data_IF_696958248019
#
_entry.id   IF_696958248019
#
_cell.length_a   1.000
_cell.length_b   1.000
_cell.length_c   1.000
_cell.angle_alpha   90.00
_cell.angle_beta   90.00
_cell.angle_gamma   90.00
#
_symmetry.space_group_name_H-M   'P 1'
#
loop_
_entity.id
_entity.type
_entity.pdbx_description
1 polymer ?
#
# COMPACT_ATOMS: atom_id res chain seq x y z
N UNK A 1 3.72 -80.45 -16.99
CA UNK A 1 4.61 -79.44 -16.43
C UNK A 1 4.31 -78.71 -15.82
N UNK A 2 4.65 -77.96 -14.58
CA UNK A 2 4.72 -76.99 -14.18
C UNK A 2 5.42 -75.91 -13.69
N UNK A 3 6.26 -74.52 -14.00
CA UNK A 3 6.33 -73.90 -13.44
C UNK A 3 5.48 -72.23 -13.19
N UNK A 4 4.97 -72.13 -11.91
CA UNK A 4 5.51 -71.06 -11.17
C UNK A 4 6.47 -69.88 -11.10
N UNK A 5 5.80 -68.93 -11.28
CA UNK A 5 6.52 -67.47 -10.51
C UNK A 5 5.00 -66.63 -10.41
N UNK A 6 5.21 -66.82 -9.30
CA UNK A 6 4.51 -64.83 -8.66
C UNK A 6 5.16 -64.22 -9.03
N UNK A 7 4.41 -62.72 -9.21
CA UNK A 7 4.95 -61.45 -9.02
C UNK A 7 3.88 -60.52 -8.68
N UNK A 8 3.41 -60.57 -7.37
CA UNK A 8 2.71 -59.35 -6.68
C UNK A 8 2.39 -58.04 -7.67
N UNK A 9 1.04 -57.37 -7.74
CA UNK A 9 0.83 -56.23 -8.10
C UNK A 9 1.71 -55.18 -6.71
N UNK A 10 2.38 -54.78 -7.29
CA UNK A 10 2.88 -53.56 -6.22
C UNK A 10 2.14 -52.17 -6.10
N UNK A 11 1.34 -52.37 -5.33
CA UNK A 11 0.40 -51.29 -5.56
C UNK A 11 1.14 -49.60 -5.00
N UNK A 12 1.07 -49.14 -5.39
CA UNK A 12 1.77 -47.50 -5.22
C UNK A 12 0.95 -47.24 -4.22
N UNK A 13 1.13 -47.17 -2.73
CA UNK A 13 0.96 -46.60 -1.67
C UNK A 13 1.89 -45.12 -1.81
N UNK A 14 0.84 -44.08 -2.23
CA UNK A 14 1.32 -43.07 -2.27
C UNK A 14 1.86 -42.18 -0.74
N UNK A 15 2.83 -41.79 -0.47
CA UNK A 15 3.13 -41.45 1.14
C UNK A 15 2.14 -40.90 1.56
N UNK A 16 1.42 -40.98 2.66
CA UNK A 16 0.60 -40.11 3.46
C UNK A 16 1.28 -38.60 3.89
N UNK A 17 0.98 -37.94 3.53
CA UNK A 17 1.32 -36.50 3.90
C UNK A 17 1.52 -36.47 5.60
N UNK A 18 2.58 -36.12 5.67
CA UNK A 18 2.36 -35.80 7.53
C UNK A 18 1.12 -34.74 7.94
N UNK A 19 0.06 -35.06 8.66
CA UNK A 19 -0.55 -34.23 9.54
C UNK A 19 0.45 -32.97 10.15
N UNK A 20 0.11 -31.88 9.54
CA UNK A 20 0.24 -30.63 10.38
C UNK A 20 0.16 -30.94 11.79
N UNK A 21 1.20 -30.80 12.71
CA UNK A 21 1.01 -30.28 14.16
C UNK A 21 0.22 -29.80 14.63
N UNK A 22 -0.96 -30.13 14.93
CA UNK A 22 -2.13 -29.55 16.10
C UNK A 22 -1.32 -28.47 16.60
N UNK A 23 -2.09 -26.61 16.77
CA UNK A 23 -2.14 -25.92 16.99
C UNK A 23 -0.74 -25.98 18.42
N UNK A 24 0.43 -26.10 17.90
CA UNK A 24 1.26 -24.86 19.42
C UNK A 24 0.67 -23.73 19.57
N UNK A 25 0.25 -23.51 20.78
CA UNK A 25 0.05 -22.19 21.23
C UNK A 25 -1.00 -21.09 20.50
N UNK A 26 -2.45 -21.05 21.00
CA UNK A 26 -2.57 -19.98 21.34
C UNK A 26 -1.98 -18.44 22.01
N UNK A 27 -1.00 -18.38 21.71
CA UNK A 27 -0.90 -17.12 22.35
C UNK A 27 -1.95 -16.13 22.10
N UNK A 28 -2.33 -15.76 23.42
CA UNK A 28 -3.39 -14.67 23.40
C UNK A 28 -2.99 -13.66 23.03
N UNK A 29 -2.96 -12.91 21.77
CA UNK A 29 -1.99 -11.82 21.30
C UNK A 29 -3.37 -10.97 21.70
N UNK A 30 -2.53 -10.05 22.64
CA UNK A 30 -3.49 -8.80 23.33
C UNK A 30 -4.58 -8.08 22.66
N UNK A 31 -5.20 -7.82 21.86
CA UNK A 31 -6.18 -7.12 21.38
C UNK A 31 -6.13 -5.97 22.09
N UNK A 32 -5.09 -5.43 22.04
CA UNK A 32 -5.67 -3.92 22.49
C UNK A 32 -6.16 -2.98 21.32
N UNK A 33 -7.34 -2.79 21.59
CA UNK A 33 -8.30 -2.27 21.19
C UNK A 33 -7.60 -0.78 21.02
N UNK A 34 -6.53 -0.35 20.51
CA UNK A 34 -6.23 1.05 20.78
C UNK A 34 -6.77 1.59 19.36
N UNK A 35 -7.30 3.03 19.66
CA UNK A 35 -8.24 3.97 18.54
C UNK A 35 -7.45 4.19 17.53
N UNK A 36 -7.92 3.37 16.16
CA UNK A 36 -7.14 3.34 14.87
C UNK A 36 -7.70 3.99 14.08
N UNK A 37 -7.39 5.55 13.05
CA UNK A 37 -7.74 5.87 12.53
C UNK A 37 -7.93 5.25 10.81
N UNK A 38 -8.39 4.73 9.97
CA UNK A 38 -8.36 4.63 9.08
C UNK A 38 -8.33 5.35 7.49
N UNK A 39 -7.54 5.16 7.16
CA UNK A 39 -7.34 6.29 5.93
C UNK A 39 -6.80 5.92 4.69
N UNK A 40 -7.10 5.96 3.43
CA UNK A 40 -7.34 5.38 2.38
C UNK A 40 -6.61 6.41 1.37
N UNK A 41 -6.16 6.20 0.55
CA UNK A 41 -4.95 7.20 -0.73
C UNK A 41 -4.96 6.35 -1.59
N UNK A 42 -5.19 6.71 -3.06
CA UNK A 42 -4.84 6.45 -4.80
C UNK A 42 -4.23 7.30 -5.05
N UNK A 43 -3.08 6.83 -5.98
CA UNK A 43 -2.39 8.29 -6.85
C UNK A 43 -2.28 6.90 -7.97
N UNK A 44 -2.06 7.62 -9.19
CA UNK A 44 -1.90 6.94 -10.27
C UNK A 44 -2.40 5.58 -10.39
N UNK A 45 -1.30 4.61 -10.18
CA UNK A 45 -1.27 2.74 -9.63
C UNK A 45 -1.06 2.94 -8.86
N UNK A 46 -0.75 3.88 -7.70
CA UNK A 46 -0.26 3.39 -5.90
C UNK A 46 -1.54 3.18 -5.30
N UNK A 47 -1.56 2.43 -4.48
CA UNK A 47 -2.91 2.94 -3.38
C UNK A 47 -2.35 2.37 -2.04
N UNK A 48 -2.44 2.82 -0.99
CA UNK A 48 -2.00 3.27 0.07
C UNK A 48 -3.20 3.05 0.99
N UNK A 49 -3.27 2.25 2.36
CA UNK A 49 -4.06 1.83 3.49
C UNK A 49 -2.90 2.90 4.40
N UNK A 50 -3.58 3.60 4.97
CA UNK A 50 -3.02 4.20 6.04
C UNK A 50 -3.82 3.87 7.11
N UNK A 51 -2.93 4.31 8.33
CA UNK A 51 -3.30 3.88 9.67
C UNK A 51 -2.61 4.66 10.30
N UNK A 52 -3.30 5.95 11.62
CA UNK A 52 -2.84 6.76 12.24
C UNK A 52 -3.65 6.06 13.61
N UNK A 53 -2.42 6.19 14.57
CA UNK A 53 -2.20 6.30 16.18
C UNK A 53 -2.35 7.13 16.91
N UNK A 54 -2.94 7.51 17.84
CA UNK A 54 -2.05 8.83 18.63
C UNK A 54 -0.99 8.26 19.50
N UNK A 55 0.63 8.60 19.62
CA UNK A 55 1.79 8.39 19.40
C UNK A 55 2.99 9.36 19.28
N UNK A 56 4.18 8.74 19.39
CA UNK A 56 5.28 9.64 19.46
C UNK A 56 6.09 10.39 17.77
N UNK A 57 5.47 10.06 16.75
CA UNK A 57 5.29 10.79 15.53
C UNK A 57 5.73 9.92 14.92
N UNK A 58 5.98 8.58 15.12
CA UNK A 58 6.68 7.87 14.20
C UNK A 58 6.08 7.59 12.79
N UNK A 59 6.70 7.22 11.74
CA UNK A 59 6.09 7.29 10.72
C UNK A 59 6.98 6.00 9.88
N UNK A 60 6.20 4.81 9.69
CA UNK A 60 6.57 3.49 8.83
C UNK A 60 5.39 2.70 7.95
N UNK A 61 6.58 2.80 6.97
CA UNK A 61 5.86 2.56 5.41
C UNK A 61 6.37 1.44 5.08
N UNK A 62 5.85 0.23 4.71
CA UNK A 62 6.02 -1.30 4.46
C UNK A 62 6.15 -2.01 5.48
N UNK A 63 6.77 -1.49 6.98
CA UNK A 63 7.63 -2.04 7.94
C UNK A 63 9.04 -1.72 7.81
N UNK A 64 9.03 -0.31 7.56
CA UNK A 64 10.86 0.30 7.12
C UNK A 64 10.13 1.74 7.22
N UNK A 65 11.39 2.14 8.05
CA UNK A 65 11.28 3.43 7.97
C UNK A 65 11.19 4.68 7.01
N UNK A 66 11.01 5.88 7.22
CA UNK A 66 10.76 6.64 6.14
C UNK A 66 12.16 7.06 5.07
N UNK A 67 12.68 7.37 6.00
CA UNK A 67 13.64 7.63 5.33
C UNK A 67 14.81 6.26 4.83
N UNK A 68 14.11 5.28 5.24
CA UNK A 68 14.85 3.95 3.62
C UNK A 68 14.41 3.67 3.24
N UNK A 69 13.01 3.96 2.79
CA UNK A 69 11.67 3.41 1.75
C UNK A 69 11.63 5.03 0.65
N UNK A 70 11.70 6.62 0.99
CA UNK A 70 12.16 7.02 0.57
C UNK A 70 13.63 8.15 0.72
N UNK A 71 14.53 7.79 -0.77
CA UNK A 71 15.68 8.16 -0.66
C UNK A 71 15.77 9.57 -0.97
N UNK A 72 14.55 9.94 -1.86
CA UNK A 72 14.57 11.46 -1.98
C UNK A 72 13.73 12.28 -1.12
N UNK A 73 14.19 13.52 -0.19
CA UNK A 73 13.93 14.28 0.91
C UNK A 73 12.60 14.94 0.70
N UNK A 74 12.19 15.57 -0.97
CA UNK A 74 11.18 16.05 -1.93
C UNK A 74 10.11 15.13 -1.31
N UNK A 75 10.17 13.97 -1.22
CA UNK A 75 9.07 12.86 -1.38
C UNK A 75 8.67 12.57 0.24
N UNK A 76 9.82 12.90 1.28
CA UNK A 76 9.26 12.98 2.50
C UNK A 76 8.68 14.40 3.17
N UNK A 77 8.67 15.55 2.42
CA UNK A 77 8.32 17.12 2.35
C UNK A 77 6.69 16.80 2.24
N UNK A 78 6.74 15.82 1.16
CA UNK A 78 5.19 15.52 0.09
C UNK A 78 4.37 15.22 1.81
N UNK A 79 4.95 13.64 2.45
CA UNK A 79 3.85 12.89 3.10
C UNK A 79 3.78 14.12 4.62
N UNK A 80 4.68 14.37 5.26
CA UNK A 80 4.96 15.34 6.00
C UNK A 80 3.74 16.45 5.99
N UNK A 81 3.46 17.07 4.67
CA UNK A 81 2.98 18.42 4.64
C UNK A 81 1.23 18.09 5.23
N UNK A 82 0.38 17.61 5.14
CA UNK A 82 -0.58 17.42 6.20
C UNK A 82 -0.30 17.79 7.91
N UNK A 83 0.49 16.33 7.99
CA UNK A 83 0.76 16.71 9.84
C UNK A 83 2.02 18.19 9.99
N UNK A 84 1.91 19.18 9.13
CA UNK A 84 2.64 20.58 9.31
C UNK A 84 1.95 21.24 9.36
N UNK A 85 0.40 21.10 8.22
CA UNK A 85 -0.57 21.81 8.27
C UNK A 85 -1.34 22.47 10.06
N UNK A 86 -1.53 20.58 10.04
CA UNK A 86 -2.05 20.73 11.34
C UNK A 86 -1.22 20.41 12.75
N UNK A 87 -0.43 20.93 12.44
CA UNK A 87 0.73 20.75 13.66
C UNK A 87 0.49 19.78 14.90
N UNK A 88 0.25 18.38 13.69
CA UNK A 88 0.15 17.09 15.14
C UNK A 88 1.63 15.85 14.48
N UNK A 89 2.54 16.72 13.84
CA UNK A 89 3.66 16.12 13.51
C UNK A 89 3.89 15.09 14.89
N UNK A 90 4.14 15.44 16.12
CA UNK A 90 4.73 15.27 17.25
C UNK A 90 3.32 14.07 17.74
N UNK A 91 1.94 13.81 17.73
CA UNK A 91 1.34 13.53 18.12
C UNK A 91 0.67 12.00 17.44
N UNK A 92 1.16 11.70 16.61
CA UNK A 92 1.03 10.68 15.79
C UNK A 92 1.83 9.63 15.03
N UNK A 93 1.48 8.35 15.28
CA UNK A 93 2.08 7.62 14.63
C UNK A 93 1.57 6.66 13.60
N UNK A 94 2.48 6.65 12.58
CA UNK A 94 1.31 6.36 10.76
C UNK A 94 2.11 5.33 10.48
N UNK A 95 1.04 4.23 10.48
CA UNK A 95 1.82 3.01 9.78
C UNK A 95 0.93 3.13 7.83
N UNK A 96 1.73 3.04 7.15
CA UNK A 96 1.20 2.86 5.55
C UNK A 96 1.44 1.77 5.28
N UNK A 97 0.69 0.97 4.60
CA UNK A 97 0.87 -0.31 3.96
C UNK A 97 0.80 0.16 2.15
N UNK A 98 1.58 0.29 1.51
CA UNK A 98 1.51 0.59 0.38
C UNK A 98 1.46 -0.26 -1.01
N UNK A 99 0.88 -0.61 -1.83
CA UNK A 99 1.05 -1.18 -3.28
C UNK A 99 1.23 -0.59 -4.01
N UNK A 100 1.85 -1.11 -5.76
CA UNK A 100 1.92 -0.52 -6.70
C UNK A 100 2.76 0.58 -7.09
N UNK A 101 2.48 1.01 -8.47
CA UNK A 101 3.59 2.32 -8.82
C UNK A 101 4.78 2.54 -8.48
N UNK A 102 5.18 3.61 -8.71
CA UNK A 102 6.51 4.43 -8.15
C UNK A 102 6.59 5.03 -6.91
N UNK A 103 7.49 5.70 -6.30
CA UNK A 103 7.63 6.07 -5.09
C UNK A 103 6.88 7.39 -5.12
N UNK A 104 7.33 8.40 -6.03
CA UNK A 104 6.15 9.52 -6.50
C UNK A 104 4.87 9.53 -6.38
N UNK A 105 4.52 8.51 -6.70
CA UNK A 105 3.11 8.01 -6.96
C UNK A 105 2.57 7.35 -5.61
N UNK A 106 3.29 6.73 -4.85
CA UNK A 106 3.18 6.24 -3.37
C UNK A 106 3.29 7.43 -2.69
N UNK A 107 4.12 8.03 -2.50
CA UNK A 107 4.37 9.05 -1.70
C UNK A 107 2.89 10.09 -1.77
N UNK A 108 2.62 10.32 -2.64
CA UNK A 108 1.20 11.20 -3.06
C UNK A 108 -0.06 10.37 -2.73
N UNK A 109 -0.15 9.18 -2.78
CA UNK A 109 -1.17 8.24 -2.34
C UNK A 109 -0.85 8.19 -0.35
N UNK A 110 0.20 7.75 -0.20
CA UNK A 110 -0.11 8.42 1.43
C UNK A 110 -0.09 9.48 1.71
N UNK A 111 0.32 10.41 0.91
CA UNK A 111 -0.22 12.39 1.96
C UNK A 111 -1.86 12.07 1.82
N UNK A 112 -2.50 11.53 0.42
CA UNK A 112 -4.04 11.63 0.25
C UNK A 112 -4.60 10.34 1.75
N UNK A 113 -3.57 9.56 1.60
CA UNK A 113 -4.51 8.37 2.95
C UNK A 113 -4.62 9.07 4.50
N UNK A 114 -2.95 9.94 5.10
CA UNK A 114 -3.67 10.52 5.99
C UNK A 114 -4.05 11.65 6.60
N UNK A 115 -4.46 12.69 5.06
CA UNK A 115 -5.41 13.30 5.47
C UNK A 115 -7.04 13.01 5.38
N UNK A 116 -6.72 12.15 4.88
CA UNK A 116 -8.20 11.17 5.29
C UNK A 116 -8.39 10.51 6.67
N UNK A 117 -7.08 10.03 7.12
CA UNK A 117 -7.05 9.53 8.59
C UNK A 117 -7.30 10.85 9.54
N UNK A 118 -6.77 11.95 9.68
CA UNK A 118 -7.20 13.16 10.22
C UNK A 118 -8.48 13.43 10.55
N UNK A 119 -9.30 13.49 9.21
CA UNK A 119 -10.77 13.47 8.89
C UNK A 119 -11.31 12.76 10.18
N UNK A 120 -10.88 11.53 10.22
CA UNK A 120 -11.35 10.48 11.12
C UNK A 120 -11.52 11.11 12.74
N UNK A 121 -10.47 11.85 12.86
CA UNK A 121 -9.85 12.33 14.48
C UNK A 121 -10.26 13.50 14.80
N UNK A 122 -10.78 14.49 13.55
CA UNK A 122 -11.32 16.02 13.87
C UNK A 122 -11.66 16.17 12.81
N UNK A 123 -13.28 16.67 12.47
CA UNK A 123 -13.99 16.65 11.30
C UNK A 123 -13.78 18.78 11.09
N UNK A 124 -13.22 19.28 12.18
CA UNK A 124 -13.40 20.86 12.10
C UNK A 124 -11.68 20.78 11.15
N UNK A 125 -11.08 20.17 10.93
CA UNK A 125 -9.64 20.26 9.99
C UNK A 125 -10.11 20.41 8.40
N UNK A 126 -11.33 20.04 8.35
CA UNK A 126 -12.01 19.51 6.83
C UNK A 126 -11.62 21.13 6.38
N UNK A 127 -11.74 22.16 6.74
CA UNK A 127 -11.92 23.51 6.20
C UNK A 127 -10.37 23.85 5.27
N UNK A 128 -9.46 23.65 6.63
CA UNK A 128 -7.85 23.81 6.69
C UNK A 128 -7.45 22.99 5.02
N UNK A 129 -7.62 21.64 5.63
CA UNK A 129 -7.04 20.45 4.62
C UNK A 129 -7.99 20.56 3.21
N UNK A 130 -8.93 21.33 3.24
CA UNK A 130 -9.54 21.49 1.58
C UNK A 130 -9.05 22.73 0.92
N UNK A 131 -8.67 23.86 1.65
CA UNK A 131 -7.72 24.84 1.31
C UNK A 131 -6.74 24.81 0.81
N UNK A 132 -5.65 23.91 1.49
CA UNK A 132 -4.72 23.33 1.08
C UNK A 132 -4.80 22.27 -0.16
N UNK A 133 -6.27 21.79 -0.39
CA UNK A 133 -5.90 20.73 -2.05
C UNK A 133 -5.15 19.50 -1.47
N UNK A 134 -5.25 19.15 -0.01
CA UNK A 134 -5.23 17.62 0.52
C UNK A 134 -6.21 16.99 0.24
N UNK A 135 -7.38 16.62 0.04
CA UNK A 135 -8.69 16.09 0.05
C UNK A 135 -8.90 15.20 -1.03
N UNK A 136 -8.39 16.38 -2.09
CA UNK A 136 -8.75 15.95 -3.48
C UNK A 136 -7.87 15.05 -4.07
N UNK A 137 -8.41 13.89 -4.71
CA UNK A 137 -8.08 12.78 -5.13
C UNK A 137 -6.80 13.43 -6.59
N UNK A 138 -5.91 13.21 -6.54
CA UNK A 138 -5.66 13.56 -8.61
C UNK A 138 -5.53 12.51 -9.18
N UNK A 139 -6.79 12.79 -10.22
CA UNK A 139 -7.20 12.32 -11.16
C UNK A 139 -6.29 11.80 -12.42
N UNK A 140 -5.00 12.01 -12.31
CA UNK A 140 -4.44 12.48 -13.59
C UNK A 140 -3.56 10.37 -13.95
N UNK A 141 -4.14 10.02 -15.12
CA UNK A 141 -3.81 8.76 -15.24
C UNK A 141 -2.47 9.07 -16.40
N UNK A 142 -2.10 7.91 -16.97
CA UNK A 142 -1.17 7.56 -18.07
C UNK A 142 -2.22 7.31 -18.74
N UNK A 143 -2.26 8.03 -20.18
CA UNK A 143 -2.99 7.84 -21.29
C UNK A 143 -2.84 6.79 -21.86
N UNK A 144 -3.28 5.88 -22.97
CA UNK A 144 -3.46 4.91 -23.02
C UNK A 144 -2.36 5.31 -24.64
N UNK A 145 -1.29 4.32 -25.46
CA UNK A 145 -1.39 4.51 -26.76
C UNK A 145 -2.60 4.13 -28.07
N UNK A 146 -2.75 5.52 -28.62
CA UNK A 146 -3.98 4.84 -29.67
C UNK A 146 -3.22 4.18 -30.99
N UNK A 147 -4.00 3.60 -31.69
CA UNK A 147 -3.38 3.30 -32.88
C UNK A 147 -2.95 4.48 -33.58
N UNK A 148 -2.31 3.70 -34.40
CA UNK A 148 -1.40 4.77 -35.84
C UNK A 148 -0.85 6.06 -35.18
N UNK A 149 -0.02 5.78 -33.79
CA UNK A 149 0.33 6.89 -33.14
C UNK A 149 1.46 6.38 -32.86
N UNK A 150 3.21 6.78 -32.25
CA UNK A 150 3.99 6.51 -31.96
C UNK A 150 3.96 6.35 -30.51
N UNK A 151 2.71 7.56 -29.60
CA UNK A 151 2.26 7.58 -28.16
C UNK A 151 1.12 7.88 -28.06
N UNK A 152 0.62 8.10 -26.57
CA UNK A 152 -0.57 8.56 -26.29
C UNK A 152 -1.21 9.61 -27.13
N UNK A 153 -0.46 10.78 -28.00
CA UNK A 153 -0.55 12.02 -28.84
C UNK A 153 0.28 11.89 -29.33
N UNK A 154 1.62 11.45 -29.59
CA UNK A 154 3.04 11.58 -30.84
C UNK A 154 2.34 11.51 -31.93
N UNK A 155 2.52 11.76 -32.85
CA UNK A 155 2.02 11.35 -34.45
C UNK A 155 3.36 10.85 -35.32
N UNK A 156 3.32 9.80 -35.92
CA UNK A 156 4.34 10.12 -37.10
C UNK A 156 4.27 11.24 -37.98
N UNK A 157 5.44 11.98 -38.42
CA UNK A 157 5.44 13.18 -39.30
C UNK A 157 4.66 13.11 -40.71
N UNK A 158 4.07 13.80 -40.90
CA UNK A 158 3.13 13.47 -42.37
C UNK A 158 3.73 14.54 -43.30
N UNK A 159 3.73 13.56 -44.54
CA UNK A 159 4.12 14.18 -45.98
C UNK A 159 2.74 14.76 -46.49
N UNK A 160 2.67 15.84 -46.68
CA UNK A 160 2.13 16.65 -47.39
C UNK A 160 2.40 16.40 -48.91
N UNK A 161 1.98 16.11 -50.59
CA UNK A 161 2.09 16.29 -51.31
C UNK A 161 1.34 17.09 -52.15
#
# INVERSE_FOLDING_TARGET
MPARTTRTRRSSRSPSTPSRPSRARDEEIPVVNQVQYYGTGRRKTAAARVFIRPGAGEVKVNGRSLDDYFPNEVLKMIIKQPLLLTETAEKFDIVASVRGGGSAGQAGAIRHGISRALLGFNIELRGRLKSAGLLTRDPRRRERKKYGQRGARARFQFSKR
#
